data_IF_055262340272
#
_entry.id   IF_055262340272
#
_cell.length_a   1.000
_cell.length_b   1.000
_cell.length_c   1.000
_cell.angle_alpha   90.00
_cell.angle_beta   90.00
_cell.angle_gamma   90.00
#
_symmetry.space_group_name_H-M   'P 1'
#
loop_
_entity.id
_entity.type
_entity.pdbx_description
1 polymer ?
#
# COMPACT_ATOMS: atom_id res chain seq x y z
N UNK A 1 -18.93 -33.69 -8.68
CA UNK A 1 -18.88 -32.55 -7.98
C UNK A 1 -17.21 -32.62 -7.10
N UNK A 2 -16.81 -31.96 -8.51
CA UNK A 2 -15.01 -31.50 -7.37
C UNK A 2 -15.01 -30.52 -6.78
N UNK A 3 -14.91 -30.92 -5.25
CA UNK A 3 -14.75 -29.34 -4.24
C UNK A 3 -13.59 -28.43 -4.74
N UNK A 4 -14.20 -27.32 -5.59
CA UNK A 4 -13.47 -25.87 -5.37
C UNK A 4 -12.80 -25.72 -4.07
N UNK A 5 -11.89 -25.90 -3.69
CA UNK A 5 -11.22 -25.09 -2.73
C UNK A 5 -10.88 -23.95 -2.63
N UNK A 6 -11.90 -22.96 -2.59
CA UNK A 6 -11.65 -21.31 -3.25
C UNK A 6 -10.69 -21.36 -1.30
N UNK A 7 -9.43 -21.08 -2.27
CA UNK A 7 -8.68 -20.40 -1.10
C UNK A 7 -8.91 -19.20 -0.41
N UNK A 8 -9.96 -19.33 0.82
CA UNK A 8 -10.07 -17.75 1.37
C UNK A 8 -8.45 -16.75 1.89
N UNK A 9 -8.04 -16.24 1.11
CA UNK A 9 -7.43 -15.02 1.33
C UNK A 9 -8.19 -14.25 2.16
N UNK A 10 -7.90 -14.17 3.86
CA UNK A 10 -8.74 -13.28 4.68
C UNK A 10 -7.44 -11.92 4.00
N UNK A 11 -8.01 -11.10 3.99
CA UNK A 11 -7.77 -9.52 3.89
C UNK A 11 -7.93 -8.82 5.14
N UNK A 12 -6.98 -8.09 5.47
CA UNK A 12 -7.67 -6.85 6.32
C UNK A 12 -6.90 -5.67 6.66
N UNK A 13 -7.89 -4.92 6.79
CA UNK A 13 -7.18 -3.49 7.05
C UNK A 13 -6.66 -2.98 7.87
N UNK A 14 -5.40 -2.19 7.64
CA UNK A 14 -4.34 -1.61 8.83
C UNK A 14 -4.60 -0.14 8.27
N UNK A 15 -4.54 0.84 9.58
CA UNK A 15 -4.20 2.00 9.33
C UNK A 15 -3.29 2.70 10.32
N UNK A 16 -2.28 3.69 9.85
CA UNK A 16 -1.17 4.33 10.30
C UNK A 16 -0.82 5.41 9.33
N UNK A 17 -1.39 6.19 11.39
CA UNK A 17 -1.03 7.70 11.20
C UNK A 17 0.90 7.89 10.72
N UNK A 18 1.09 8.66 9.66
CA UNK A 18 2.63 9.09 9.49
C UNK A 18 2.78 10.43 8.72
N UNK A 19 3.67 10.76 9.42
CA UNK A 19 4.33 11.86 9.11
C UNK A 19 4.82 12.00 7.69
N UNK A 20 4.42 13.41 7.38
CA UNK A 20 5.11 13.87 6.34
C UNK A 20 6.23 13.48 5.46
N UNK A 21 7.37 13.82 6.43
CA UNK A 21 8.66 13.58 5.68
C UNK A 21 9.01 11.97 6.49
N UNK A 22 8.40 11.38 6.37
CA UNK A 22 8.36 10.06 6.45
C UNK A 22 7.53 9.24 5.49
N UNK A 23 7.02 9.85 4.91
CA UNK A 23 5.79 8.91 3.81
C UNK A 23 6.03 8.58 2.69
N UNK A 24 7.09 8.66 2.02
CA UNK A 24 7.34 8.52 0.73
C UNK A 24 8.62 7.00 1.30
N UNK A 25 9.46 7.14 2.33
CA UNK A 25 10.09 5.42 2.69
C UNK A 25 9.09 5.25 3.31
N UNK A 26 7.92 5.32 3.65
CA UNK A 26 6.65 4.27 4.46
C UNK A 26 6.10 3.24 3.34
N UNK A 27 6.14 4.35 2.46
CA UNK A 27 5.43 3.95 0.79
C UNK A 27 6.29 2.85 0.28
N UNK A 28 7.64 3.07 0.07
CA UNK A 28 8.60 2.31 -0.73
C UNK A 28 8.60 0.70 0.36
N UNK A 29 8.63 0.99 1.56
CA UNK A 29 8.61 -0.13 2.76
C UNK A 29 7.28 -1.01 2.63
N UNK A 30 6.39 -0.35 2.04
CA UNK A 30 5.12 -1.05 1.91
C UNK A 30 5.09 -2.18 0.37
N UNK A 31 5.70 -1.69 -0.74
CA UNK A 31 5.80 -1.77 -1.93
C UNK A 31 6.43 -2.91 -1.62
N UNK A 32 7.81 -3.12 -1.05
CA UNK A 32 8.85 -4.30 -0.86
C UNK A 32 8.43 -5.15 -0.27
N UNK A 33 7.44 -5.09 1.09
CA UNK A 33 7.07 -6.04 1.51
C UNK A 33 6.12 -7.28 0.54
N UNK A 34 5.33 -6.65 -0.43
CA UNK A 34 4.84 -7.25 -0.80
C UNK A 34 3.41 -7.86 -0.48
N UNK A 35 2.98 -7.41 0.36
CA UNK A 35 1.21 -8.09 1.40
C UNK A 35 0.73 -7.00 1.26
N UNK A 36 0.89 -5.89 0.89
CA UNK A 36 -0.33 -5.05 0.94
C UNK A 36 -0.48 -4.78 -0.79
N UNK A 37 -2.06 -5.25 -1.07
CA UNK A 37 -3.07 -5.66 -2.22
C UNK A 37 -3.25 -4.02 -2.75
N UNK A 38 -3.75 -2.76 -1.92
CA UNK A 38 -4.34 -1.43 -1.88
C UNK A 38 -3.63 -0.87 -1.05
N UNK A 39 -2.61 0.30 -1.54
CA UNK A 39 -2.89 1.53 -0.75
C UNK A 39 -3.70 2.96 -0.58
N UNK A 40 -4.17 3.17 0.23
CA UNK A 40 -4.63 4.41 0.14
C UNK A 40 -4.00 5.60 1.04
N UNK A 41 -4.11 6.53 0.60
CA UNK A 41 -3.29 8.13 1.51
C UNK A 41 -4.40 8.73 1.47
N UNK A 42 -4.63 9.31 3.15
CA UNK A 42 -5.70 10.28 2.99
C UNK A 42 -4.99 11.60 4.32
N UNK A 43 -6.09 12.45 4.09
CA UNK A 43 -5.53 13.58 4.92
C UNK A 43 -5.95 13.46 6.75
N UNK A 44 -5.43 13.67 7.36
CA UNK A 44 -6.24 13.22 9.02
C UNK A 44 -8.08 13.63 9.24
N UNK A 45 -8.32 14.67 8.28
CA UNK A 45 -9.73 14.54 8.20
C UNK A 45 -10.15 13.54 7.25
N UNK A 46 -9.94 12.67 6.78
CA UNK A 46 -10.32 11.62 6.21
C UNK A 46 -10.53 11.74 4.61
N UNK A 47 -10.16 12.92 3.77
CA UNK A 47 -10.33 13.10 2.86
C UNK A 47 -9.33 11.98 1.58
N UNK A 48 -9.79 11.07 0.82
CA UNK A 48 -8.53 10.62 0.21
C UNK A 48 -8.00 11.23 -1.13
N UNK A 49 -6.49 11.27 -0.93
CA UNK A 49 -5.84 12.21 -1.70
C UNK A 49 -5.08 11.27 -2.77
N UNK A 50 -4.68 9.78 -2.48
CA UNK A 50 -4.34 8.87 -3.08
C UNK A 50 -4.75 7.28 -3.57
N UNK A 51 -5.43 6.59 -4.08
CA UNK A 51 -5.22 5.42 -3.62
C UNK A 51 -4.65 4.50 -5.29
N UNK A 52 -3.83 3.57 -4.75
CA UNK A 52 -3.06 2.72 -5.72
C UNK A 52 -3.07 1.27 -5.21
N UNK A 53 -3.48 0.56 -6.40
CA UNK A 53 -3.62 -0.89 -6.37
C UNK A 53 -2.41 -1.37 -6.53
N UNK A 54 -1.73 -2.40 -5.55
CA UNK A 54 -0.10 -2.57 -6.00
C UNK A 54 -0.01 -4.04 -6.15
N UNK A 55 -1.25 -4.77 -6.66
CA UNK A 55 -1.42 -6.13 -7.36
C UNK A 55 -0.82 -5.59 -8.40
N UNK A 56 -0.85 -4.53 -8.95
CA UNK A 56 -0.58 -4.45 -10.47
C UNK A 56 0.77 -4.32 -10.97
N UNK A 57 2.11 -4.10 -9.93
CA UNK A 57 3.29 -4.30 -10.15
C UNK A 57 4.20 -5.25 -10.09
N UNK A 58 3.78 -6.37 -9.97
CA UNK A 58 4.24 -7.83 -9.57
C UNK A 58 4.71 -8.53 -10.38
N UNK A 59 5.02 -7.98 -11.82
CA UNK A 59 5.95 -8.38 -12.73
C UNK A 59 7.47 -7.49 -12.87
N UNK A 60 7.86 -9.07 -12.23
CA UNK A 60 9.63 -9.11 -12.75
C UNK A 60 10.56 -7.96 -12.43
N UNK A 61 11.31 -7.74 -11.54
CA UNK A 61 12.74 -7.39 -11.80
C UNK A 61 12.48 -5.79 -11.53
N UNK A 62 11.65 -4.87 -11.96
CA UNK A 62 11.38 -3.61 -12.36
C UNK A 62 10.31 -2.68 -11.45
N UNK A 63 9.74 -3.25 -9.93
CA UNK A 63 9.10 -2.76 -9.60
C UNK A 63 9.13 -1.29 -8.94
N UNK A 64 10.21 -0.84 -8.54
CA UNK A 64 10.05 0.47 -8.46
C UNK A 64 10.21 1.42 -9.46
N UNK A 65 10.38 1.24 -10.56
CA UNK A 65 10.74 1.99 -11.63
C UNK A 65 9.19 2.44 -12.15
N UNK A 66 8.41 1.16 -11.73
CA UNK A 66 7.35 1.38 -12.47
C UNK A 66 6.31 2.51 -11.42
N UNK A 67 6.39 2.04 -10.06
CA UNK A 67 5.67 2.81 -8.84
C UNK A 67 6.54 4.15 -9.24
N UNK A 68 7.61 5.06 -9.93
CA UNK A 68 8.33 6.00 -9.98
C UNK A 68 7.05 7.59 -9.88
N UNK A 69 6.25 7.34 -10.85
CA UNK A 69 5.32 8.26 -10.89
C UNK A 69 4.67 8.06 -9.92
N UNK A 70 3.87 7.37 -8.70
CA UNK A 70 3.18 7.27 -7.66
C UNK A 70 4.21 7.59 -6.50
N UNK A 71 5.60 7.53 -6.69
CA UNK A 71 6.51 8.04 -5.61
C UNK A 71 6.67 8.91 -5.93
N UNK A 72 6.87 9.75 -6.69
CA UNK A 72 6.95 11.37 -7.15
C UNK A 72 5.37 12.08 -6.43
N UNK A 73 4.57 11.23 -6.97
CA UNK A 73 3.27 12.57 -6.64
C UNK A 73 2.84 11.94 -4.78
N UNK A 74 3.51 11.05 -4.32
CA UNK A 74 3.66 10.84 -2.90
C UNK A 74 4.75 12.09 -2.56
N UNK A 75 6.00 12.22 -3.42
CA UNK A 75 7.12 13.13 -3.01
C UNK A 75 5.91 14.67 -2.58
N UNK A 76 5.09 15.07 -3.97
CA UNK A 76 5.13 16.06 -3.93
C UNK A 76 4.02 16.08 -2.48
N UNK A 77 3.46 15.09 -2.25
CA UNK A 77 2.62 15.24 -1.35
C UNK A 77 2.56 15.94 0.00
N UNK A 78 3.96 14.68 0.14
CA UNK A 78 4.73 14.91 1.73
C UNK A 78 5.27 16.74 1.64
N UNK A 79 6.17 16.96 0.99
CA UNK A 79 6.25 18.46 0.58
C UNK A 79 5.40 19.43 1.15
N UNK A 80 3.92 19.27 1.42
CA UNK A 80 2.83 20.12 1.47
C UNK A 80 2.03 19.82 2.72
N UNK A 81 2.30 18.67 3.38
CA UNK A 81 1.88 18.17 4.37
C UNK A 81 2.32 17.63 5.63
N UNK A 82 1.72 18.05 6.60
CA UNK A 82 2.86 17.32 7.91
C UNK A 82 1.97 16.01 8.91
N UNK A 83 0.76 15.81 8.45
CA UNK A 83 1.36 14.81 8.52
C UNK A 83 -0.37 13.85 7.67
N UNK A 84 -0.24 12.81 7.60
CA UNK A 84 -1.45 11.70 6.62
C UNK A 84 -1.70 10.70 7.09
N UNK A 85 -2.77 9.59 6.57
CA UNK A 85 -3.32 8.12 7.41
C UNK A 85 -2.90 7.59 5.96
N UNK A 86 -2.59 6.67 6.18
CA UNK A 86 -1.82 5.74 5.09
C UNK A 86 -2.62 4.26 5.34
N UNK A 87 -4.32 3.83 4.75
CA UNK A 87 -4.72 2.85 5.18
C UNK A 87 -4.06 1.64 3.99
N UNK A 88 -3.82 0.50 4.43
CA UNK A 88 -3.90 -0.68 3.61
C UNK A 88 -4.15 -1.77 3.73
N UNK A 89 -4.83 -2.28 2.21
CA UNK A 89 -5.32 -3.86 2.07
C UNK A 89 -4.12 -5.04 2.40
N UNK A 90 -4.08 -5.45 3.07
CA UNK A 90 -2.84 -6.59 3.57
C UNK A 90 -3.26 -8.07 3.17
N UNK A 91 -2.80 -9.06 2.66
CA UNK A 91 -3.53 -10.28 2.67
C UNK A 91 -2.02 -11.12 3.63
N UNK A 92 -3.34 -12.19 4.42
CA UNK A 92 -2.10 -13.05 5.10
C UNK A 92 -1.52 -14.28 4.32
N UNK A 93 -0.58 -14.53 4.37
CA UNK A 93 -0.25 -15.85 3.54
C UNK A 93 -0.39 -16.62 4.52
N UNK A 94 -0.89 -17.98 3.78
CA UNK A 94 -0.87 -19.55 4.59
C UNK A 94 0.15 -19.16 5.44
N UNK A 95 0.98 -19.02 6.23
CA UNK A 95 2.16 -19.70 6.84
C UNK A 95 2.42 -19.10 8.07
N UNK A 96 2.63 -19.36 9.12
CA UNK A 96 3.15 -19.45 10.29
C UNK A 96 2.68 -19.59 11.50
N UNK A 97 2.51 -20.51 12.20
CA UNK A 97 2.25 -21.31 13.58
C UNK A 97 3.85 -20.80 14.46
#
# INVERSE_FOLDING_TARGET
MSDESKKEEHTWIEVIDVYAKDLVDRVKELIKAGNVRRLIIRKPGGNVLLEIPLTAGVAVGSVMTLFAPVLAAVGAMAALLTMVKIEVVRVKGKNED
#
